data_IF_883498254108
#
_entry.id   IF_883498254108
#
_cell.length_a   1.000
_cell.length_b   1.000
_cell.length_c   1.000
_cell.angle_alpha   90.00
_cell.angle_beta   90.00
_cell.angle_gamma   90.00
#
_symmetry.space_group_name_H-M   'P 1'
#
loop_
_entity.id
_entity.type
_entity.pdbx_description
1 polymer ?
#
# COMPACT_ATOMS: atom_id res chain seq x y z
N UNK A 1 -3.67 13.56 1.77
CA UNK A 1 -2.86 13.52 1.07
C UNK A 1 -2.70 12.65 0.22
N UNK A 2 -2.61 11.93 -0.79
CA UNK A 2 -3.49 10.92 -1.90
C UNK A 2 -2.02 10.19 -1.87
N UNK A 3 -2.11 8.77 -2.17
CA UNK A 3 -1.28 7.75 -2.01
C UNK A 3 -1.50 6.73 -3.24
N UNK A 4 -0.58 6.30 -4.63
CA UNK A 4 -1.18 5.55 -5.24
C UNK A 4 -0.37 4.42 -4.96
N UNK A 5 -1.01 3.04 -4.44
CA UNK A 5 -0.20 1.99 -4.27
C UNK A 5 0.05 1.12 -5.13
N UNK A 6 0.42 0.49 -6.13
CA UNK A 6 0.90 -0.71 -6.60
C UNK A 6 1.34 -1.90 -6.13
N UNK A 7 0.30 -2.90 -5.73
CA UNK A 7 0.75 -3.85 -4.88
C UNK A 7 0.45 -5.27 -5.50
N UNK A 8 1.69 -5.87 -4.96
CA UNK A 8 1.88 -7.20 -5.92
C UNK A 8 1.14 -8.65 -4.64
N UNK A 9 -0.26 -9.17 -4.57
CA UNK A 9 -0.51 -9.74 -3.87
C UNK A 9 -0.06 -11.17 -4.10
N UNK A 10 0.23 -11.58 -4.99
CA UNK A 10 1.22 -12.99 -5.25
C UNK A 10 2.65 -13.06 -4.48
N UNK A 11 3.10 -11.71 -4.28
CA UNK A 11 4.74 -12.03 -4.02
C UNK A 11 4.55 -11.21 -2.75
N UNK A 12 3.29 -10.41 -2.13
CA UNK A 12 3.94 -9.71 -1.25
C UNK A 12 4.27 -8.64 -1.34
N UNK A 13 4.10 -7.79 -1.86
CA UNK A 13 5.42 -7.19 -2.13
C UNK A 13 4.67 -5.34 -2.96
N UNK A 14 5.35 -4.68 -2.33
CA UNK A 14 5.38 -3.33 -3.26
C UNK A 14 5.81 -2.73 -4.37
N UNK A 15 5.03 -2.79 -5.65
CA UNK A 15 5.28 -2.52 -7.18
C UNK A 15 6.01 -0.92 -6.64
N UNK A 16 4.82 -0.04 -6.45
CA UNK A 16 5.53 1.30 -6.28
C UNK A 16 4.57 1.93 -5.63
N UNK A 17 5.11 3.18 -5.33
CA UNK A 17 4.66 3.56 -4.56
C UNK A 17 4.31 5.33 -4.62
N UNK A 18 3.74 6.56 -4.75
CA UNK A 18 3.59 7.69 -5.30
C UNK A 18 2.88 8.77 -4.05
N UNK A 19 3.44 9.54 -3.75
CA UNK A 19 2.55 10.43 -3.16
C UNK A 19 2.16 11.38 -3.91
N UNK A 20 0.67 12.26 -4.01
CA UNK A 20 0.15 13.36 -4.20
C UNK A 20 -0.54 14.35 -3.47
N UNK A 21 -0.28 15.29 -3.89
CA UNK A 21 -1.20 16.70 -2.89
C UNK A 21 -2.80 16.23 -3.08
N UNK A 22 -3.85 17.17 -2.61
CA UNK A 22 -5.08 16.64 -2.51
C UNK A 22 -5.61 17.43 -3.86
N UNK A 23 -4.82 18.67 -3.85
CA UNK A 23 -5.26 19.38 -5.35
C UNK A 23 -5.05 18.34 -6.79
N UNK A 24 -4.03 17.51 -6.49
CA UNK A 24 -3.27 16.62 -7.85
C UNK A 24 -4.34 14.96 -7.52
N UNK A 25 -5.84 15.68 -7.18
CA UNK A 25 -6.40 13.85 -7.17
C UNK A 25 -6.87 13.87 -8.31
N UNK A 26 -6.63 14.13 -9.44
CA UNK A 26 -7.37 14.11 -11.12
C UNK A 26 -6.04 13.50 -11.55
N UNK A 27 -4.90 13.66 -11.72
CA UNK A 27 -3.33 13.60 -11.68
C UNK A 27 -3.18 11.80 -11.14
N UNK A 28 -3.84 11.82 -10.05
CA UNK A 28 -3.06 10.75 -9.28
C UNK A 28 -4.66 9.56 -9.86
N UNK A 29 -5.96 9.76 -9.86
CA UNK A 29 -6.80 9.15 -10.73
C UNK A 29 -6.14 8.48 -12.57
N UNK A 30 -5.35 9.24 -12.87
CA UNK A 30 -5.44 9.01 -13.94
C UNK A 30 -3.86 8.04 -14.01
N UNK A 31 -3.11 8.19 -13.04
CA UNK A 31 -1.82 7.49 -13.24
C UNK A 31 -2.09 6.10 -12.43
N UNK A 32 -3.33 6.11 -11.81
CA UNK A 32 -3.64 4.96 -11.31
C UNK A 32 -4.57 4.05 -12.28
N UNK A 33 -5.28 4.52 -13.63
CA UNK A 33 -5.93 4.28 -14.92
C UNK A 33 -4.90 3.63 -15.65
N UNK A 34 -3.66 4.77 -15.55
CA UNK A 34 -2.52 4.17 -16.24
C UNK A 34 -1.89 2.79 -16.19
N UNK A 35 -1.91 2.49 -15.07
CA UNK A 35 -1.00 1.63 -14.12
C UNK A 35 -1.85 -0.01 -14.70
N UNK A 36 -3.07 0.42 -14.25
CA UNK A 36 -4.28 -0.84 -14.48
C UNK A 36 -4.41 -1.31 -16.28
N UNK A 37 -4.17 -0.21 -16.79
CA UNK A 37 -4.21 -0.34 -18.00
C UNK A 37 -3.39 -1.31 -18.49
N UNK A 38 -1.74 -1.02 -18.21
CA UNK A 38 -0.48 -1.65 -18.09
C UNK A 38 -0.48 -3.17 -18.01
N UNK A 39 -1.16 -3.68 -17.17
CA UNK A 39 -1.33 -4.42 -15.90
C UNK A 39 -1.52 -6.10 -17.18
N UNK A 40 -2.01 -5.76 -18.31
CA UNK A 40 -3.01 -6.74 -18.97
C UNK A 40 -2.59 -7.68 -18.16
N UNK A 41 -2.95 -9.00 -18.58
CA UNK A 41 -2.92 -10.65 -17.99
C UNK A 41 -2.96 -10.65 -16.35
N UNK A 42 -1.94 -9.49 -16.02
CA UNK A 42 -1.23 -9.39 -14.33
C UNK A 42 -2.38 -9.12 -13.57
N UNK A 43 -3.74 -8.62 -13.70
CA UNK A 43 -4.34 -8.02 -13.11
C UNK A 43 -5.18 -8.52 -11.88
N UNK A 44 -5.44 -10.25 -11.49
CA UNK A 44 -5.52 -10.25 -10.89
C UNK A 44 -4.47 -10.70 -10.04
N UNK A 45 -3.44 -10.94 -9.68
CA UNK A 45 -2.50 -10.89 -8.86
C UNK A 45 -1.71 -9.27 -8.12
N UNK A 46 -2.24 -8.03 -9.00
CA UNK A 46 -1.91 -7.04 -9.28
C UNK A 46 -2.99 -6.20 -8.29
N UNK A 47 -2.68 -5.54 -7.02
CA UNK A 47 -3.50 -4.37 -6.49
C UNK A 47 -3.12 -2.82 -6.54
N UNK A 48 -4.00 -2.19 -7.24
CA UNK A 48 -3.57 -0.80 -7.77
C UNK A 48 -4.62 -0.21 -7.23
N UNK A 49 -4.47 1.12 -5.72
CA UNK A 49 -5.56 1.55 -5.09
C UNK A 49 -4.90 3.13 -4.92
N UNK A 50 -6.02 4.04 -4.65
CA UNK A 50 -5.23 5.25 -4.34
C UNK A 50 -6.04 5.24 -2.73
N UNK A 51 -5.35 5.94 -1.95
CA UNK A 51 -5.62 5.86 0.03
C UNK A 51 -5.36 7.25 0.29
N UNK A 52 -6.15 8.03 0.83
CA UNK A 52 -6.02 8.69 1.44
C UNK A 52 -5.76 8.75 2.78
N UNK A 53 -4.95 9.32 3.64
CA UNK A 53 -4.32 9.51 4.99
C UNK A 53 -3.59 11.08 5.42
N UNK A 54 -3.47 11.51 6.76
CA UNK A 54 -3.22 12.49 6.87
C UNK A 54 -1.65 12.92 6.33
N UNK A 55 -1.07 11.83 6.67
CA UNK A 55 0.64 11.74 6.13
C UNK A 55 0.66 10.38 5.77
N UNK A 56 2.37 10.02 5.41
CA UNK A 56 2.67 8.50 5.32
C UNK A 56 2.50 7.78 6.71
N UNK A 57 3.03 8.24 8.05
CA UNK A 57 2.64 7.78 9.25
C UNK A 57 1.77 6.85 9.36
N UNK A 58 0.69 8.20 9.54
CA UNK A 58 -0.76 7.63 9.65
C UNK A 58 -1.48 6.26 8.32
N UNK A 59 -0.76 6.45 7.15
CA UNK A 59 -0.90 5.17 6.07
C UNK A 59 -0.46 4.05 6.86
N UNK A 60 1.17 4.40 7.12
CA UNK A 60 1.62 2.96 7.41
C UNK A 60 0.62 1.85 8.37
N UNK A 61 0.49 2.80 9.36
CA UNK A 61 -0.47 2.16 10.99
C UNK A 61 -1.58 1.67 10.48
N UNK A 62 -2.34 2.33 9.39
CA UNK A 62 -3.45 1.97 9.00
C UNK A 62 -3.65 0.68 8.09
N UNK A 63 -2.75 0.64 7.33
CA UNK A 63 -2.40 -0.10 6.05
C UNK A 63 -1.06 -0.78 5.97
N UNK A 64 -1.11 -1.49 7.14
CA UNK A 64 0.85 -1.96 6.89
C UNK A 64 0.86 -3.06 6.41
N UNK A 65 -0.32 -4.44 5.39
CA UNK A 65 -0.33 -4.96 4.76
C UNK A 65 0.53 -4.36 3.56
N UNK A 66 0.70 -3.64 2.86
CA UNK A 66 1.40 -2.99 1.87
C UNK A 66 2.67 -2.37 1.76
N UNK A 67 3.18 -2.22 3.28
CA UNK A 67 4.41 -1.93 3.57
C UNK A 67 5.44 -3.01 3.87
N UNK A 68 4.86 -4.19 4.71
CA UNK A 68 5.39 -5.16 5.15
C UNK A 68 5.01 -6.27 4.28
N UNK A 69 6.21 -7.29 4.36
CA UNK A 69 6.11 -8.80 4.04
C UNK A 69 4.78 -9.29 4.79
N UNK A 70 4.52 -10.39 4.55
CA UNK A 70 3.47 -11.39 6.05
C UNK A 70 3.94 -11.24 7.08
N UNK A 71 5.56 -11.95 6.40
CA UNK A 71 6.66 -12.22 7.60
C UNK A 71 6.87 -11.31 8.30
N UNK A 72 7.11 -10.53 8.19
CA UNK A 72 7.49 -8.83 8.77
C UNK A 72 6.08 -8.49 9.86
N UNK A 73 4.74 -8.64 9.31
CA UNK A 73 3.99 -8.63 9.55
C UNK A 73 3.01 -9.28 11.08
N UNK A 74 4.14 -10.77 10.70
CA UNK A 74 3.72 -11.58 12.08
C UNK A 74 4.52 -11.25 13.00
N UNK A 75 5.76 -10.97 13.04
CA UNK A 75 6.86 -10.75 13.39
C UNK A 75 6.32 -9.64 14.55
N UNK A 76 6.03 -8.30 13.81
CA UNK A 76 5.98 -7.50 14.51
C UNK A 76 4.83 -7.45 15.79
N UNK A 77 3.44 -8.18 15.23
CA UNK A 77 2.60 -8.86 16.81
C UNK A 77 3.09 -9.79 17.38
N UNK A 78 4.04 -10.65 16.93
CA UNK A 78 5.09 -11.51 17.95
C UNK A 78 5.79 -10.58 18.94
N UNK A 79 6.42 -9.77 18.30
CA UNK A 79 7.15 -8.82 19.17
C UNK A 79 5.94 -7.79 20.12
N UNK A 80 5.04 -7.37 19.43
CA UNK A 80 4.11 -6.75 20.37
C UNK A 80 3.59 -7.48 21.91
N UNK A 81 2.75 -8.91 21.21
CA UNK A 81 2.35 -9.62 22.58
C UNK A 81 3.76 -9.93 23.12
N UNK A 82 4.89 -9.94 22.72
CA UNK A 82 5.86 -10.13 23.85
C UNK A 82 6.14 -9.12 24.88
N UNK A 83 6.04 -7.80 24.36
CA UNK A 83 6.21 -6.57 24.73
C UNK A 83 5.21 -6.40 26.06
N UNK A 84 3.98 -7.18 25.64
CA UNK A 84 2.62 -6.56 27.04
C UNK A 84 3.36 -7.17 28.00
N UNK A 85 3.19 -6.23 29.04
CA UNK A 85 3.32 -6.60 30.64
C UNK A 85 2.63 -7.52 31.48
N UNK A 86 2.99 -8.79 31.97
CA UNK A 86 2.28 -10.03 32.45
C UNK A 86 1.90 -9.39 33.38
#
# INVERSE_FOLDING_TARGET
MIFLIDYDRKKGELRSFKRFRDDQRAEAQRERLDIELSLDGSRGSREVVLLEAHDEQALHRTHQRYFKTTREILESMSAMVSAIPK
#
